data_IF_477053888768
#
_entry.id   IF_477053888768
#
_cell.length_a   1.000
_cell.length_b   1.000
_cell.length_c   1.000
_cell.angle_alpha   90.00
_cell.angle_beta   90.00
_cell.angle_gamma   90.00
#
_symmetry.space_group_name_H-M   'P 1'
#
loop_
_entity.id
_entity.type
_entity.pdbx_description
1 polymer ?
#
# COMPACT_ATOMS: atom_id res chain seq x y z
N UNK A 1 -37.41 1.29 -46.59
CA UNK A 1 -36.74 1.89 -45.90
C UNK A 1 -36.13 0.67 -44.92
N UNK A 2 -34.40 0.40 -45.54
CA UNK A 2 -34.04 -0.86 -44.86
C UNK A 2 -34.02 -0.22 -43.24
N UNK A 3 -34.66 -1.20 -42.16
CA UNK A 3 -34.89 -1.14 -40.75
C UNK A 3 -33.33 -1.05 -40.49
N UNK A 4 -33.09 -0.02 -39.65
CA UNK A 4 -31.57 0.16 -38.89
C UNK A 4 -31.93 -0.89 -37.72
N UNK A 5 -30.69 -1.85 -37.98
CA UNK A 5 -30.81 -2.44 -36.66
C UNK A 5 -30.13 -2.20 -35.54
N UNK A 6 -30.31 -1.72 -34.71
CA UNK A 6 -29.54 -1.04 -33.51
C UNK A 6 -28.35 -2.06 -33.11
N UNK A 7 -27.44 -2.59 -33.93
CA UNK A 7 -26.67 -3.77 -33.05
C UNK A 7 -25.80 -2.94 -31.64
N UNK A 8 -26.91 -3.45 -30.59
CA UNK A 8 -26.03 -3.46 -29.14
C UNK A 8 -25.38 -3.85 -29.22
N UNK A 9 -23.60 -2.91 -28.85
CA UNK A 9 -22.35 -3.37 -28.82
C UNK A 9 -22.42 -4.45 -28.15
N UNK A 10 -21.61 -5.24 -28.36
CA UNK A 10 -21.16 -6.74 -27.49
C UNK A 10 -20.89 -6.74 -25.88
N UNK A 11 -21.71 -6.75 -25.24
CA UNK A 11 -21.32 -6.94 -23.63
C UNK A 11 -20.52 -8.15 -22.85
N UNK A 12 -19.29 -8.17 -22.18
CA UNK A 12 -18.14 -8.86 -22.05
C UNK A 12 -18.47 -9.09 -20.81
N UNK A 13 -17.76 -10.60 -20.38
CA UNK A 13 -17.45 -10.75 -18.85
C UNK A 13 -16.72 -11.39 -18.65
N UNK A 14 -15.81 -11.60 -17.24
CA UNK A 14 -14.64 -12.08 -16.42
C UNK A 14 -14.74 -12.93 -15.69
N UNK A 15 -14.07 -14.26 -16.01
CA UNK A 15 -14.19 -15.51 -15.49
C UNK A 15 -12.70 -15.95 -15.19
N UNK A 16 -12.43 -16.90 -14.16
CA UNK A 16 -11.23 -17.84 -14.33
C UNK A 16 -11.64 -18.42 -15.32
N UNK A 17 -9.88 -18.85 -16.15
CA UNK A 17 -10.01 -19.53 -16.88
C UNK A 17 -9.98 -21.11 -16.13
N UNK A 18 -9.71 -21.70 -17.36
CA UNK A 18 -9.57 -23.24 -16.84
C UNK A 18 -9.03 -23.83 -18.14
N UNK A 19 -8.66 -25.02 -17.97
CA UNK A 19 -7.71 -25.93 -19.41
C UNK A 19 -8.33 -25.81 -20.72
N UNK A 20 -9.83 -25.66 -20.61
CA UNK A 20 -10.46 -25.53 -21.87
C UNK A 20 -10.35 -24.18 -22.68
N UNK A 21 -9.98 -23.48 -21.67
CA UNK A 21 -9.68 -22.03 -22.17
C UNK A 21 -8.21 -21.69 -23.03
N UNK A 22 -7.26 -23.13 -23.25
CA UNK A 22 -5.83 -22.75 -23.82
C UNK A 22 -5.91 -22.91 -25.06
N UNK A 23 -6.48 -23.37 -25.58
CA UNK A 23 -6.55 -22.93 -27.06
C UNK A 23 -6.83 -21.78 -27.69
N UNK A 24 -7.67 -21.05 -26.95
CA UNK A 24 -7.89 -19.63 -27.21
C UNK A 24 -6.88 -18.55 -26.74
N UNK A 25 -6.36 -18.82 -25.37
CA UNK A 25 -5.24 -18.16 -25.02
C UNK A 25 -4.16 -18.22 -25.91
N UNK A 26 -3.97 -19.55 -26.32
CA UNK A 26 -2.43 -19.76 -26.96
C UNK A 26 -2.98 -19.44 -28.10
N UNK A 27 -4.27 -18.80 -28.99
CA UNK A 27 -4.36 -18.26 -30.44
C UNK A 27 -4.00 -16.70 -30.40
N UNK A 28 -4.69 -15.85 -29.15
CA UNK A 28 -4.43 -14.58 -28.52
C UNK A 28 -2.77 -14.08 -28.51
N UNK A 29 -2.62 -15.55 -27.66
CA UNK A 29 -0.87 -14.94 -27.28
C UNK A 29 -0.11 -14.86 -28.39
N UNK A 30 -0.12 -16.19 -29.61
CA UNK A 30 0.39 -15.88 -30.68
C UNK A 30 0.23 -14.94 -31.78
N UNK A 31 -1.15 -14.34 -31.93
CA UNK A 31 -1.32 -13.11 -32.57
C UNK A 31 -0.51 -12.52 -32.16
N UNK A 32 -0.28 -11.81 -30.62
CA UNK A 32 0.87 -11.17 -30.10
C UNK A 32 2.21 -11.40 -30.48
N UNK A 33 2.60 -12.26 -30.66
CA UNK A 33 3.49 -12.68 -31.14
C UNK A 33 4.27 -12.77 -32.28
N UNK A 34 2.78 -12.57 -33.34
CA UNK A 34 3.12 -12.29 -34.56
C UNK A 34 3.33 -10.76 -34.80
N UNK A 35 2.32 -10.26 -34.34
CA UNK A 35 1.65 -8.63 -34.55
C UNK A 35 1.97 -7.43 -33.50
N UNK A 36 2.39 -7.74 -32.90
CA UNK A 36 2.85 -6.54 -31.81
C UNK A 36 4.22 -6.71 -31.00
N UNK A 37 4.78 -5.55 -30.47
CA UNK A 37 6.10 -5.76 -29.66
C UNK A 37 5.27 -5.62 -27.99
N UNK A 38 4.31 -6.43 -27.75
CA UNK A 38 4.13 -6.68 -26.63
C UNK A 38 5.18 -7.76 -25.88
N UNK A 39 5.45 -8.49 -26.27
CA UNK A 39 6.10 -10.07 -26.24
C UNK A 39 7.13 -10.14 -27.16
N UNK A 40 8.41 -10.34 -26.46
CA UNK A 40 9.60 -10.33 -27.44
C UNK A 40 10.01 -11.72 -27.89
N UNK A 41 9.30 -12.24 -28.19
CA UNK A 41 9.96 -13.66 -28.82
C UNK A 41 8.91 -13.92 -30.42
N UNK A 42 9.76 -14.42 -31.04
CA UNK A 42 9.60 -14.71 -32.54
C UNK A 42 8.53 -16.31 -32.68
N UNK A 43 8.82 -17.17 -31.64
CA UNK A 43 8.69 -18.46 -30.94
C UNK A 43 7.23 -18.79 -31.02
N UNK A 44 6.03 -19.44 -31.94
CA UNK A 44 4.99 -19.14 -31.35
C UNK A 44 4.89 -20.29 -30.62
N UNK A 45 3.79 -20.75 -29.20
CA UNK A 45 3.76 -22.08 -28.74
C UNK A 45 3.03 -22.64 -29.75
N UNK A 46 3.56 -23.87 -29.73
CA UNK A 46 2.48 -25.15 -30.12
C UNK A 46 1.01 -25.48 -28.76
N UNK A 47 0.52 -26.74 -28.77
CA UNK A 47 -0.55 -26.95 -27.81
C UNK A 47 0.38 -27.54 -26.51
N UNK A 48 1.08 -28.02 -26.68
CA UNK A 48 1.88 -29.15 -25.32
C UNK A 48 2.39 -27.62 -24.63
N UNK A 49 3.12 -26.70 -25.05
CA UNK A 49 3.91 -25.57 -24.36
C UNK A 49 2.61 -24.98 -23.61
N UNK A 50 2.01 -24.87 -24.71
CA UNK A 50 0.77 -23.45 -24.04
C UNK A 50 0.38 -24.49 -22.68
N UNK A 51 0.04 -25.34 -22.79
CA UNK A 51 -0.85 -26.54 -21.77
C UNK A 51 0.27 -26.31 -20.70
N UNK A 52 1.13 -26.82 -20.86
CA UNK A 52 2.54 -26.41 -19.82
C UNK A 52 2.60 -25.38 -18.73
N UNK A 53 2.44 -24.05 -19.69
CA UNK A 53 2.64 -22.88 -19.51
C UNK A 53 1.48 -22.47 -18.31
N UNK A 54 -0.23 -23.13 -19.34
CA UNK A 54 -0.95 -22.21 -18.19
C UNK A 54 -1.46 -23.21 -17.61
N UNK A 55 -1.19 -24.44 -17.48
CA UNK A 55 -1.48 -25.51 -15.70
C UNK A 55 -1.52 -24.54 -14.39
N UNK A 56 0.42 -24.16 -14.06
CA UNK A 56 0.60 -23.73 -12.88
C UNK A 56 -0.70 -22.72 -12.41
N UNK A 57 -0.71 -21.57 -13.54
CA UNK A 57 -1.97 -20.07 -13.29
C UNK A 57 -2.85 -20.37 -13.00
N UNK A 58 -4.07 -22.02 -13.66
CA UNK A 58 -5.30 -22.22 -13.42
C UNK A 58 -4.80 -22.82 -11.88
N UNK A 59 -4.07 -23.99 -12.02
CA UNK A 59 -3.80 -24.47 -10.38
C UNK A 59 -3.52 -23.24 -9.55
N UNK A 60 -3.21 -22.00 -9.60
CA UNK A 60 -3.20 -21.20 -8.96
C UNK A 60 -4.42 -20.16 -8.75
N UNK A 61 -5.24 -20.35 -9.57
CA UNK A 61 -6.38 -19.31 -9.83
C UNK A 61 -5.99 -17.83 -10.06
N UNK A 62 -4.34 -17.83 -10.67
CA UNK A 62 -3.72 -16.41 -11.17
C UNK A 62 -3.87 -16.43 -12.89
N UNK A 63 -5.36 -17.00 -13.75
CA UNK A 63 -5.27 -17.02 -15.25
C UNK A 63 -6.81 -16.73 -15.26
N UNK A 64 -7.42 -15.77 -16.29
CA UNK A 64 -8.46 -15.18 -16.19
C UNK A 64 -8.64 -15.13 -17.79
N UNK A 65 -10.01 -15.07 -18.21
CA UNK A 65 -10.64 -14.79 -19.56
C UNK A 65 -11.52 -13.95 -19.03
N UNK A 66 -11.71 -13.42 -20.44
CA UNK A 66 -12.51 -12.29 -21.12
C UNK A 66 -13.25 -12.67 -21.83
N UNK A 67 -14.55 -12.83 -21.97
CA UNK A 67 -15.37 -13.39 -23.25
C UNK A 67 -16.60 -12.93 -23.38
N UNK A 68 -17.21 -12.72 -24.47
CA UNK A 68 -18.34 -12.31 -24.81
C UNK A 68 -19.76 -12.51 -24.20
N UNK A 69 -20.83 -11.90 -23.84
CA UNK A 69 -21.59 -12.59 -22.60
C UNK A 69 -22.35 -13.17 -23.51
N UNK A 70 -22.91 -14.17 -22.55
CA UNK A 70 -24.12 -15.18 -23.36
C UNK A 70 -22.85 -16.78 -24.23
N UNK A 71 -22.18 -16.05 -24.31
CA UNK A 71 -20.66 -17.30 -24.86
C UNK A 71 -19.65 -17.01 -24.79
N UNK A 72 -19.57 -18.05 -23.44
CA UNK A 72 -18.21 -18.54 -22.46
C UNK A 72 -16.99 -18.68 -23.24
N UNK A 73 -17.20 -19.40 -24.23
CA UNK A 73 -16.39 -20.03 -25.31
C UNK A 73 -15.62 -19.10 -26.23
N UNK A 74 -16.47 -17.76 -26.48
CA UNK A 74 -15.91 -17.08 -27.53
C UNK A 74 -14.72 -16.09 -26.40
N UNK A 75 -13.54 -16.50 -26.01
CA UNK A 75 -12.67 -15.31 -25.68
C UNK A 75 -12.05 -14.50 -26.31
N UNK A 76 -11.92 -13.69 -25.98
CA UNK A 76 -11.66 -12.36 -26.53
C UNK A 76 -10.17 -11.28 -25.89
N UNK A 77 -10.06 -12.11 -24.91
CA UNK A 77 -8.67 -11.75 -23.59
C UNK A 77 -8.69 -12.68 -22.67
N UNK A 78 -7.29 -12.36 -22.49
CA UNK A 78 -6.84 -13.26 -21.33
C UNK A 78 -6.05 -12.37 -20.20
N UNK A 79 -5.79 -12.68 -19.10
CA UNK A 79 -4.65 -11.97 -18.07
C UNK A 79 -4.73 -13.39 -17.16
N UNK A 80 -2.98 -13.59 -16.79
CA UNK A 80 -1.90 -14.32 -15.98
C UNK A 80 -1.21 -13.90 -15.36
N UNK A 81 -0.70 -14.26 -13.92
CA UNK A 81 0.24 -13.92 -13.05
C UNK A 81 1.04 -14.88 -12.73
N UNK A 82 2.23 -15.07 -13.45
CA UNK A 82 3.26 -16.27 -13.47
C UNK A 82 4.18 -15.89 -12.30
N UNK A 83 5.43 -16.63 -11.86
CA UNK A 83 6.39 -16.99 -11.15
C UNK A 83 7.28 -15.89 -11.93
N UNK A 84 7.88 -14.69 -11.14
CA UNK A 84 8.68 -13.49 -11.89
C UNK A 84 10.13 -14.39 -12.10
N UNK A 85 10.89 -15.12 -11.18
CA UNK A 85 12.19 -15.62 -11.12
C UNK A 85 11.85 -17.50 -10.35
N UNK A 86 12.46 -18.14 -11.03
CA UNK A 86 12.83 -19.45 -10.49
C UNK A 86 13.16 -19.56 -8.96
N UNK A 87 14.17 -18.30 -8.52
CA UNK A 87 14.56 -18.79 -6.93
C UNK A 87 13.28 -18.47 -5.92
N UNK A 88 13.31 -19.46 -5.09
CA UNK A 88 12.60 -19.27 -3.90
C UNK A 88 12.58 -17.84 -3.37
N UNK A 89 13.58 -17.17 -3.33
CA UNK A 89 13.52 -15.46 -2.81
C UNK A 89 12.40 -14.84 -3.25
N UNK A 90 12.14 -15.40 -4.69
CA UNK A 90 11.18 -14.89 -5.40
C UNK A 90 9.48 -15.29 -5.51
N UNK A 91 9.27 -16.02 -4.49
CA UNK A 91 8.24 -16.98 -4.25
C UNK A 91 6.86 -16.24 -4.38
N UNK A 92 6.99 -15.46 -3.91
CA UNK A 92 5.46 -14.46 -3.31
C UNK A 92 5.31 -12.65 -4.42
N UNK A 93 6.26 -12.65 -5.82
CA UNK A 93 6.78 -12.24 -6.42
C UNK A 93 6.25 -12.58 -7.66
N UNK A 94 5.03 -12.18 -8.52
CA UNK A 94 4.88 -12.54 -10.06
C UNK A 94 5.09 -11.27 -10.77
N UNK A 95 4.87 -12.33 -12.42
CA UNK A 95 4.78 -11.18 -13.21
C UNK A 95 3.43 -10.74 -13.88
N UNK A 96 3.03 -10.22 -14.22
CA UNK A 96 1.85 -10.13 -15.11
C UNK A 96 1.67 -10.11 -16.47
N UNK A 97 0.89 -10.57 -17.58
CA UNK A 97 0.15 -10.58 -18.67
C UNK A 97 -0.79 -10.65 -19.19
N UNK A 98 -1.15 -9.33 -19.92
CA UNK A 98 -2.50 -8.92 -20.34
C UNK A 98 -2.69 -9.40 -21.85
N UNK A 99 -3.17 -9.52 -22.49
CA UNK A 99 -3.30 -9.68 -23.87
C UNK A 99 -5.13 -9.76 -24.29
N UNK A 100 -5.55 -8.68 -25.77
CA UNK A 100 -6.85 -8.94 -25.80
C UNK A 100 -6.79 -8.99 -27.44
N UNK A 101 -7.87 -9.54 -28.13
CA UNK A 101 -7.92 -9.54 -29.29
C UNK A 101 -7.84 -8.29 -29.97
N UNK A 102 -7.70 -8.25 -31.46
CA UNK A 102 -8.05 -6.63 -32.12
C UNK A 102 -9.28 -6.05 -31.91
N UNK A 103 -10.26 -7.05 -31.58
CA UNK A 103 -11.65 -6.97 -31.61
C UNK A 103 -12.23 -5.74 -30.47
N UNK A 104 -11.14 -6.24 -29.19
CA UNK A 104 -11.67 -6.05 -27.84
C UNK A 104 -11.07 -5.44 -27.63
N UNK A 105 -10.04 -4.43 -27.96
CA UNK A 105 -9.25 -3.61 -27.66
C UNK A 105 -9.96 -2.07 -27.28
N UNK A 106 -9.67 -0.89 -26.42
CA UNK A 106 -10.59 0.28 -26.62
C UNK A 106 -11.78 0.03 -25.55
N UNK A 107 -12.21 -1.02 -25.04
CA UNK A 107 -13.40 -0.99 -24.66
C UNK A 107 -13.66 -1.30 -22.97
N UNK A 108 -12.46 -0.78 -22.45
CA UNK A 108 -12.25 -0.79 -20.83
C UNK A 108 -11.67 -2.30 -20.44
N UNK A 109 -11.35 -3.34 -21.30
CA UNK A 109 -11.15 -4.79 -20.86
C UNK A 109 -9.68 -5.12 -20.30
N UNK A 110 -8.51 -4.47 -21.28
CA UNK A 110 -7.72 -4.77 -20.19
C UNK A 110 -7.66 -4.32 -18.78
N UNK A 111 -8.11 -2.79 -18.32
CA UNK A 111 -8.23 -2.29 -16.65
C UNK A 111 -9.16 -3.30 -16.40
N UNK A 112 -10.13 -3.53 -16.44
CA UNK A 112 -11.08 -5.19 -15.56
C UNK A 112 -10.46 -6.58 -16.06
N UNK A 113 -9.63 -6.55 -16.74
CA UNK A 113 -9.09 -7.87 -16.19
C UNK A 113 -7.66 -7.53 -15.94
N UNK A 114 -7.18 -6.67 -15.18
CA UNK A 114 -5.70 -6.17 -14.62
C UNK A 114 -6.48 -6.50 -13.06
N UNK A 115 -7.76 -5.70 -12.78
CA UNK A 115 -7.78 -5.16 -11.52
C UNK A 115 -8.22 -6.55 -11.05
N UNK A 116 -9.16 -7.66 -11.60
CA UNK A 116 -9.06 -9.09 -11.57
C UNK A 116 -8.49 -9.96 -11.18
N UNK A 117 -7.13 -9.64 -12.03
CA UNK A 117 -6.17 -10.74 -11.66
C UNK A 117 -4.99 -10.26 -10.34
N UNK A 118 -5.01 -8.79 -10.00
CA UNK A 118 -4.69 -8.41 -9.00
C UNK A 118 -5.47 -8.77 -7.65
N UNK A 119 -6.41 -8.95 -8.04
CA UNK A 119 -7.42 -9.91 -6.55
C UNK A 119 -6.93 -11.48 -6.64
N UNK A 120 -6.54 -11.70 -8.04
CA UNK A 120 -6.47 -13.23 -8.06
C UNK A 120 -5.00 -13.93 -7.24
N UNK A 121 -4.34 -12.45 -7.74
CA UNK A 121 -2.84 -12.66 -7.26
C UNK A 121 -3.10 -12.87 -5.64
N UNK A 122 -3.69 -11.75 -5.26
CA UNK A 122 -3.91 -11.70 -3.58
C UNK A 122 -4.23 -12.88 -2.92
N UNK A 123 -6.00 -13.67 -3.85
CA UNK A 123 -6.22 -14.37 -3.17
C UNK A 123 -4.52 -16.02 -3.25
N UNK A 124 -4.13 -15.80 -3.80
CA UNK A 124 -3.37 -16.43 -4.17
C UNK A 124 -1.80 -16.44 -2.93
N UNK A 125 -1.78 -15.73 -1.97
CA UNK A 125 -0.82 -14.65 -1.55
C UNK A 125 0.54 -14.23 -1.73
N UNK A 126 0.30 -13.53 -3.00
CA UNK A 126 1.54 -12.78 -3.41
C UNK A 126 1.48 -11.70 -3.37
N UNK A 127 2.75 -11.25 -3.13
CA UNK A 127 3.43 -9.99 -2.23
C UNK A 127 3.36 -8.83 -3.49
N UNK A 128 3.86 -9.22 -4.45
CA UNK A 128 4.38 -7.77 -5.29
C UNK A 128 4.05 -8.98 -6.73
N UNK A 129 3.55 -7.40 -7.91
CA UNK A 129 3.40 -7.86 -9.06
C UNK A 129 4.80 -7.04 -9.72
N UNK A 130 5.14 -7.86 -10.81
CA UNK A 130 5.61 -6.96 -11.71
C UNK A 130 5.09 -6.76 -13.16
N UNK A 131 5.43 -5.62 -13.79
CA UNK A 131 4.81 -5.76 -15.26
C UNK A 131 5.99 -5.25 -16.11
N UNK A 132 6.42 -5.80 -17.18
CA UNK A 132 7.22 -5.67 -18.25
C UNK A 132 6.58 -5.15 -19.43
N UNK A 133 6.80 -3.89 -20.08
CA UNK A 133 6.21 -3.05 -20.67
C UNK A 133 7.36 -2.51 -21.75
N UNK A 134 7.27 -2.09 -23.09
CA UNK A 134 7.76 -2.05 -23.77
C UNK A 134 7.67 0.01 -23.96
N UNK A 135 8.88 0.52 -23.61
CA UNK A 135 8.58 2.04 -23.26
C UNK A 135 7.41 2.71 -24.06
N UNK A 136 7.88 2.09 -24.91
CA UNK A 136 6.92 3.18 -26.27
C UNK A 136 5.13 2.75 -26.26
N UNK A 137 5.24 1.76 -25.11
CA UNK A 137 3.68 1.11 -25.22
C UNK A 137 2.79 2.38 -23.77
N UNK A 138 2.71 3.81 -24.16
CA UNK A 138 2.19 4.71 -23.13
C UNK A 138 0.96 4.23 -22.30
N UNK A 139 0.10 3.31 -23.53
CA UNK A 139 -1.06 3.17 -22.95
C UNK A 139 -1.22 1.55 -21.66
N UNK A 140 -0.06 1.21 -21.91
CA UNK A 140 -0.44 0.07 -21.20
C UNK A 140 0.69 0.79 -19.61
N UNK A 141 1.64 1.37 -20.02
CA UNK A 141 2.10 2.24 -18.35
C UNK A 141 1.43 2.76 -18.08
N UNK A 142 0.32 3.58 -18.87
CA UNK A 142 -0.89 4.68 -18.06
C UNK A 142 -1.97 3.44 -17.56
N UNK A 143 -2.47 2.48 -18.14
CA UNK A 143 -2.99 1.29 -17.25
C UNK A 143 -2.23 1.00 -16.37
N UNK A 144 -1.52 0.32 -15.87
CA UNK A 144 -0.85 -0.02 -14.95
C UNK A 144 -0.43 0.89 -13.68
N UNK A 145 -0.05 2.32 -13.99
CA UNK A 145 -0.08 3.55 -13.24
C UNK A 145 -1.53 3.78 -12.18
N UNK A 146 -2.38 3.64 -13.15
CA UNK A 146 -4.34 3.66 -12.56
C UNK A 146 -4.15 2.83 -11.79
N UNK A 147 -3.99 1.40 -12.01
CA UNK A 147 -3.73 -0.12 -10.73
C UNK A 147 -2.63 0.37 -9.65
N UNK A 148 -2.33 1.51 -9.36
CA UNK A 148 -1.17 1.59 -8.46
C UNK A 148 0.40 1.07 -8.75
N UNK A 149 0.49 0.51 -9.98
CA UNK A 149 1.96 0.14 -10.24
C UNK A 149 3.04 1.70 -10.25
N UNK A 150 4.04 1.32 -9.55
CA UNK A 150 5.51 2.06 -9.93
C UNK A 150 6.07 2.25 -10.92
N UNK A 151 6.52 2.57 -11.58
CA UNK A 151 7.69 2.55 -12.88
C UNK A 151 9.03 2.11 -11.45
N UNK A 152 9.93 1.14 -11.33
CA UNK A 152 11.26 1.10 -11.28
C UNK A 152 12.35 1.62 -11.89
N UNK A 153 12.05 1.12 -13.31
CA UNK A 153 13.18 2.07 -14.35
C UNK A 153 13.07 1.65 -15.72
N UNK A 154 13.71 1.92 -16.56
CA UNK A 154 13.96 1.83 -17.87
C UNK A 154 15.22 0.98 -17.94
N UNK A 155 15.40 -0.30 -18.65
CA UNK A 155 16.79 -1.18 -19.30
C UNK A 155 16.33 -0.58 -20.87
N UNK A 156 17.29 0.72 -21.19
CA UNK A 156 17.12 1.16 -22.73
C UNK A 156 17.83 -0.32 -23.34
N UNK A 157 17.44 -0.43 -24.44
CA UNK A 157 17.70 -1.21 -25.73
C UNK A 157 18.33 -2.78 -25.42
N UNK A 158 17.30 -3.02 -24.22
CA UNK A 158 17.09 -4.17 -23.54
C UNK A 158 16.81 -5.20 -24.54
N UNK A 159 16.18 -5.00 -25.80
CA UNK A 159 15.68 -6.27 -26.48
C UNK A 159 15.60 -5.57 -28.51
N UNK A 160 15.12 -6.60 -29.19
CA UNK A 160 14.99 -6.57 -30.09
C UNK A 160 13.90 -7.23 -31.12
N UNK A 161 13.25 -7.14 -31.53
CA UNK A 161 11.65 -7.57 -32.32
C UNK A 161 11.19 -6.45 -33.79
N UNK A 162 11.36 -7.53 -35.01
CA UNK A 162 10.88 -7.12 -36.31
C UNK A 162 11.93 -6.01 -36.61
N UNK A 163 13.45 -6.10 -36.38
CA UNK A 163 14.21 -5.19 -36.65
C UNK A 163 14.23 -3.80 -35.76
N UNK A 164 13.53 -3.94 -34.84
CA UNK A 164 13.65 -2.48 -34.23
C UNK A 164 14.16 -2.84 -32.80
N UNK A 165 15.31 -1.70 -32.21
CA UNK A 165 15.53 -1.64 -30.68
C UNK A 165 14.69 -1.52 -29.83
N UNK A 166 14.66 -1.96 -28.98
CA UNK A 166 13.49 -1.81 -27.59
C UNK A 166 13.94 -1.87 -26.47
N UNK A 167 12.85 -0.72 -25.55
CA UNK A 167 13.40 -0.47 -24.22
C UNK A 167 12.56 -0.95 -23.35
N UNK A 168 13.19 -1.61 -22.17
CA UNK A 168 11.79 -2.17 -21.41
C UNK A 168 11.61 -1.07 -19.93
N UNK A 169 10.74 -0.93 -19.48
CA UNK A 169 10.17 -0.55 -18.81
C UNK A 169 9.79 -0.95 -17.94
N UNK A 170 10.57 -1.52 -16.80
CA UNK A 170 9.98 -2.74 -15.69
C UNK A 170 9.02 -1.49 -14.22
N UNK A 171 8.00 -1.66 -14.01
CA UNK A 171 6.53 -1.74 -13.31
C UNK A 171 6.38 -2.72 -11.68
N UNK A 172 6.40 -1.87 -10.92
CA UNK A 172 5.76 -2.66 -9.86
C UNK A 172 4.95 -2.41 -8.93
N UNK A 173 4.08 -3.29 -8.35
CA UNK A 173 2.72 -3.27 -7.14
C UNK A 173 3.08 -3.58 -6.08
N UNK A 174 2.84 -3.50 -5.08
CA UNK A 174 2.67 -4.05 -3.45
C UNK A 174 1.67 -4.66 -3.57
N UNK A 175 1.30 -6.08 -3.52
CA UNK A 175 -0.49 -6.40 -3.04
C UNK A 175 -0.65 -6.81 -2.14
N UNK A 176 0.29 -6.38 -0.27
CA UNK A 176 -0.68 -6.17 0.36
C UNK A 176 -1.38 -5.09 0.97
N UNK A 177 -2.65 -5.73 1.32
CA UNK A 177 -3.76 -4.57 1.68
C UNK A 177 -4.59 -5.09 0.53
N UNK A 178 -6.20 -4.72 0.81
CA UNK A 178 -7.13 -5.03 -0.62
C UNK A 178 -7.02 -3.90 -1.79
N UNK A 179 -6.83 -4.08 -2.92
CA UNK A 179 -7.38 -3.22 -3.82
C UNK A 179 -9.03 -2.65 -3.21
N UNK A 180 -9.07 -1.94 -3.55
CA UNK A 180 -10.18 -1.00 -3.66
C UNK A 180 -10.70 -1.22 -5.04
N UNK A 181 -11.37 -2.46 -4.88
CA UNK A 181 -12.40 -3.23 -5.94
C UNK A 181 -13.18 -2.01 -6.75
N UNK A 182 -12.43 -0.85 -7.16
CA UNK A 182 -13.96 -0.06 -8.13
C UNK A 182 -14.68 -0.89 -8.74
N UNK A 183 -16.03 -1.21 -8.12
CA UNK A 183 -17.29 -1.50 -8.40
C UNK A 183 -17.53 -2.71 -7.04
N UNK A 184 -18.53 -1.75 -6.99
CA UNK A 184 -19.78 -2.51 -5.72
C UNK A 184 -19.32 -2.27 -3.81
N UNK A 185 -19.60 -0.99 -3.81
CA UNK A 185 -20.70 -0.38 -3.17
C UNK A 185 -20.80 1.19 -3.73
N UNK A 186 -21.27 1.58 -3.87
CA UNK A 186 -21.34 3.49 -3.82
C UNK A 186 -21.98 4.41 -2.97
N UNK A 187 -21.49 4.79 -2.06
CA UNK A 187 -22.24 5.74 -1.13
C UNK A 187 -22.79 6.60 -1.96
N UNK A 188 -24.26 7.36 -1.79
CA UNK A 188 -24.54 8.40 -2.33
C UNK A 188 -24.24 9.26 -2.22
N UNK A 189 -23.66 10.18 -4.10
CA UNK A 189 -23.11 11.71 -3.90
C UNK A 189 -21.68 11.20 -3.96
N UNK A 190 -20.49 11.86 -5.22
CA UNK A 190 -21.00 12.95 -6.06
C UNK A 190 -20.09 13.66 -6.32
N UNK A 191 -18.87 13.82 -5.25
CA UNK A 191 -17.79 14.68 -5.59
C UNK A 191 -16.73 13.66 -5.48
N UNK A 192 -15.45 14.55 -6.63
CA UNK A 192 -14.17 13.98 -6.94
C UNK A 192 -13.30 14.16 -5.32
N UNK A 193 -12.37 13.20 -5.21
CA UNK A 193 -11.75 13.40 -4.04
C UNK A 193 -11.07 14.94 -4.04
N UNK A 194 -11.09 15.80 -2.93
CA UNK A 194 -10.68 16.97 -2.92
C UNK A 194 -9.20 17.09 -2.46
N UNK A 195 -8.25 17.61 -3.04
CA UNK A 195 -6.95 18.37 -2.86
C UNK A 195 -6.52 19.06 -2.90
N UNK A 196 -5.44 19.64 -1.67
CA UNK A 196 -5.01 20.64 -1.27
C UNK A 196 -3.33 20.56 -1.64
N UNK A 197 -2.44 21.67 -2.17
CA UNK A 197 -1.40 22.06 -2.32
C UNK A 197 -0.59 22.08 -0.55
N UNK A 198 0.60 21.09 -0.99
CA UNK A 198 1.39 21.08 0.07
C UNK A 198 1.47 22.81 0.30
N UNK A 199 2.68 22.74 1.63
CA UNK A 199 3.44 24.13 1.88
C UNK A 199 4.39 24.28 0.91
N UNK A 200 4.90 25.41 0.00
CA UNK A 200 6.29 25.13 -0.66
C UNK A 200 7.27 25.24 0.26
N UNK A 201 7.51 25.46 1.43
CA UNK A 201 8.71 25.13 2.31
C UNK A 201 8.65 24.39 3.43
N UNK A 202 8.12 23.11 3.06
CA UNK A 202 8.15 22.26 4.76
C UNK A 202 9.75 21.68 4.52
N UNK A 203 10.38 21.97 5.87
CA UNK A 203 11.59 21.62 6.63
C UNK A 203 11.85 20.14 6.73
N UNK A 204 12.22 18.97 5.94
CA UNK A 204 11.92 17.96 6.36
C UNK A 204 13.87 17.37 6.43
N UNK A 205 13.75 16.28 7.24
CA UNK A 205 15.21 15.48 7.29
C UNK A 205 15.63 14.82 5.32
N UNK A 206 16.52 15.23 5.14
CA UNK A 206 17.00 14.98 3.74
C UNK A 206 16.90 13.98 3.13
N UNK A 207 16.56 12.49 3.83
CA UNK A 207 16.31 11.20 3.39
C UNK A 207 14.33 11.33 3.38
N UNK A 208 13.61 12.17 3.77
CA UNK A 208 12.18 12.12 4.04
C UNK A 208 11.52 12.92 2.44
N UNK A 209 10.82 12.15 1.52
CA UNK A 209 10.21 13.20 0.54
C UNK A 209 9.36 13.87 1.35
N UNK A 210 9.19 15.08 0.84
CA UNK A 210 8.21 16.02 1.36
C UNK A 210 6.87 15.55 0.02
N UNK A 211 5.57 15.56 1.00
CA UNK A 211 4.22 15.59 -0.23
C UNK A 211 4.12 16.80 -0.34
N UNK A 212 3.59 16.46 -1.84
CA UNK A 212 3.26 17.97 -3.05
C UNK A 212 1.86 18.09 -2.84
N UNK A 213 1.22 17.73 -3.07
CA UNK A 213 -0.18 17.33 -2.85
C UNK A 213 -1.03 16.48 -1.67
N UNK A 214 -2.17 16.96 -1.05
CA UNK A 214 -2.76 16.22 -0.08
C UNK A 214 -4.16 15.81 -0.59
N UNK A 215 -4.75 14.92 -0.19
CA UNK A 215 -5.73 14.38 -0.41
C UNK A 215 -6.39 15.29 1.21
N UNK A 216 -7.79 15.87 0.69
CA UNK A 216 -8.90 16.18 1.91
C UNK A 216 -9.97 15.66 2.49
N UNK A 217 -10.39 15.17 3.13
CA UNK A 217 -11.61 14.19 3.63
C UNK A 217 -11.81 14.19 5.22
N UNK A 218 -12.92 14.13 6.01
CA UNK A 218 -12.89 13.72 6.79
C UNK A 218 -12.76 12.77 7.59
N UNK A 219 -12.03 12.66 8.73
CA UNK A 219 -11.58 11.80 9.81
C UNK A 219 -12.38 10.32 9.60
N UNK A 220 -13.35 9.80 9.40
CA UNK A 220 -14.50 9.00 9.12
C UNK A 220 -13.89 8.51 7.59
N UNK A 221 -13.80 8.90 6.67
CA UNK A 221 -12.79 8.50 5.22
C UNK A 221 -11.91 7.78 5.66
N UNK A 222 -11.02 8.57 6.54
CA UNK A 222 -9.37 8.21 6.48
C UNK A 222 -9.55 6.75 7.10
N UNK A 223 -10.66 6.58 8.26
CA UNK A 223 -10.74 5.39 9.20
C UNK A 223 -11.34 4.34 8.21
N UNK A 224 -12.11 4.47 7.56
CA UNK A 224 -12.77 3.63 6.47
C UNK A 224 -11.50 3.06 5.68
N UNK A 225 -10.98 4.15 5.36
CA UNK A 225 -9.64 3.89 4.56
C UNK A 225 -8.97 2.81 5.01
N UNK A 226 -8.54 2.92 6.48
CA UNK A 226 -7.48 2.26 7.74
C UNK A 226 -7.99 0.82 7.67
N UNK A 227 -9.28 0.66 7.82
CA UNK A 227 -10.25 -0.60 8.04
C UNK A 227 -10.09 -1.13 7.28
N UNK A 228 -10.24 -0.90 5.39
CA UNK A 228 -10.11 -1.45 4.69
C UNK A 228 -8.68 -2.08 4.36
N UNK A 229 -7.54 -1.14 4.67
CA UNK A 229 -6.25 -1.89 4.51
C UNK A 229 -6.16 -3.12 5.24
N UNK A 230 -6.35 -2.90 6.81
CA UNK A 230 -6.56 -4.04 7.82
C UNK A 230 -7.23 -5.31 7.87
N UNK A 231 -8.08 -4.80 7.38
CA UNK A 231 -9.40 -6.17 7.37
C UNK A 231 -9.74 -6.62 8.61
N UNK A 232 -10.74 -7.33 8.72
CA UNK A 232 -10.79 -7.66 9.92
C UNK A 232 -9.82 -9.04 10.90
N UNK A 233 -8.79 -9.33 11.34
CA UNK A 233 -8.43 -10.50 11.75
C UNK A 233 -9.04 -11.30 12.85
N UNK A 234 -9.04 -12.75 12.82
CA UNK A 234 -9.62 -13.37 13.69
C UNK A 234 -8.99 -13.36 14.91
N UNK A 235 -9.30 -13.05 15.92
CA UNK A 235 -9.19 -13.67 17.27
C UNK A 235 -7.91 -13.06 18.02
N UNK A 236 -7.80 -11.44 17.41
CA UNK A 236 -7.18 -10.68 17.78
C UNK A 236 -7.58 -9.02 17.00
N UNK A 237 -6.88 -7.91 17.96
CA UNK A 237 -7.30 -6.94 17.07
C UNK A 237 -6.69 -6.06 15.78
N UNK A 238 -7.33 -5.67 14.68
CA UNK A 238 -5.90 -4.91 14.05
C UNK A 238 -4.88 -4.07 14.43
N UNK A 239 -3.80 -4.24 14.18
CA UNK A 239 -2.76 -3.49 14.71
C UNK A 239 -2.88 -2.62 13.64
N UNK A 240 -2.71 -1.05 13.95
CA UNK A 240 -2.45 0.52 13.14
C UNK A 240 -1.00 1.29 13.76
N UNK A 241 -0.29 1.28 13.39
CA UNK A 241 1.16 1.88 14.13
C UNK A 241 0.53 3.65 13.11
N UNK A 242 0.63 4.67 14.32
CA UNK A 242 0.76 5.84 14.00
C UNK A 242 2.11 6.46 14.55
N UNK A 243 2.78 6.66 13.62
CA UNK A 243 4.43 7.08 13.19
C UNK A 243 5.20 8.16 12.95
N UNK A 244 5.57 9.04 13.44
CA UNK A 244 6.35 10.43 13.15
C UNK A 244 6.97 10.69 14.32
N UNK A 245 7.56 11.89 13.74
CA UNK A 245 8.36 12.70 14.79
C UNK A 245 7.75 13.50 16.25
N UNK A 246 8.51 13.50 16.82
CA UNK A 246 8.47 14.11 18.31
C UNK A 246 7.93 15.57 17.85
N UNK A 247 6.39 15.70 18.65
CA UNK A 247 6.07 16.92 18.16
C UNK A 247 4.60 17.05 16.92
N UNK A 248 4.79 15.77 16.03
CA UNK A 248 4.32 16.01 14.40
C UNK A 248 2.72 15.78 14.83
N UNK A 249 1.99 15.82 15.83
CA UNK A 249 0.93 15.50 15.65
C UNK A 249 0.13 14.35 15.85
N UNK A 250 1.20 13.34 16.19
CA UNK A 250 0.49 11.62 16.26
C UNK A 250 -0.64 11.55 17.39
N UNK A 251 -0.71 12.16 18.12
CA UNK A 251 -1.27 12.47 19.56
C UNK A 251 -2.49 12.64 19.14
N UNK A 252 -2.82 13.96 18.86
CA UNK A 252 -3.95 14.52 17.97
C UNK A 252 -4.52 13.93 16.99
N UNK A 253 -4.22 12.82 15.62
CA UNK A 253 -4.71 12.07 14.81
C UNK A 253 -5.02 10.59 15.44
N UNK A 254 -4.36 10.11 16.80
CA UNK A 254 -4.72 8.95 16.98
C UNK A 254 -5.99 8.78 18.33
N UNK A 255 -6.13 10.67 18.42
CA UNK A 255 -7.30 10.57 19.52
C UNK A 255 -8.00 10.95 18.22
N UNK A 256 -8.33 11.38 17.39
CA UNK A 256 -9.04 11.14 16.42
C UNK A 256 -10.03 10.31 15.88
N UNK A 257 -8.67 9.02 15.55
CA UNK A 257 -8.87 8.00 15.19
C UNK A 257 -9.69 6.99 15.55
N UNK A 258 -9.71 7.38 17.24
CA UNK A 258 -10.01 6.32 18.17
C UNK A 258 -11.33 6.66 18.80
N UNK A 259 -11.44 7.96 18.14
CA UNK A 259 -12.87 8.32 18.95
C UNK A 259 -14.23 8.07 17.12
N UNK A 260 -13.38 8.42 16.49
CA UNK A 260 -14.32 7.19 15.42
C UNK A 260 -14.80 5.41 15.25
N UNK A 261 -13.73 5.16 15.98
CA UNK A 261 -13.60 3.60 15.66
C UNK A 261 -14.42 3.17 17.17
N UNK A 262 -15.69 2.91 17.35
CA UNK A 262 -16.36 2.44 18.72
C UNK A 262 -15.31 1.00 19.41
N UNK A 263 -14.76 1.05 20.60
CA UNK A 263 -14.46 -0.33 20.93
C UNK A 263 -12.42 0.22 20.78
N UNK A 264 -12.41 1.01 19.49
CA UNK A 264 -10.87 0.79 19.46
C UNK A 264 -9.98 1.00 20.66
N UNK A 265 -8.75 0.66 20.98
CA UNK A 265 -7.42 1.18 22.01
C UNK A 265 -6.29 1.55 20.98
N UNK A 266 -5.56 2.36 22.25
CA UNK A 266 -4.55 3.47 21.81
C UNK A 266 -3.48 2.49 23.50
N UNK A 267 -2.18 1.74 22.45
CA UNK A 267 -1.14 1.29 22.83
C UNK A 267 -0.11 2.69 22.61
N UNK A 268 -0.02 3.72 23.57
CA UNK A 268 1.16 4.55 23.87
C UNK A 268 2.64 4.14 23.96
N UNK A 269 3.21 3.86 23.01
CA UNK A 269 5.22 3.11 22.62
C UNK A 269 5.59 3.97 23.91
N UNK A 270 5.54 5.46 24.40
CA UNK A 270 6.21 6.35 25.45
C UNK A 270 6.01 5.77 26.46
N UNK A 271 4.63 4.61 26.67
CA UNK A 271 4.30 4.19 27.48
C UNK A 271 5.37 2.92 28.10
N UNK A 272 6.00 2.07 26.99
CA UNK A 272 6.28 0.64 26.87
C UNK A 272 7.40 1.15 27.55
N UNK A 273 8.27 2.24 26.33
CA UNK A 273 9.70 2.39 26.38
C UNK A 273 10.37 3.65 27.13
N UNK A 274 9.43 3.84 28.50
CA UNK A 274 9.77 4.47 29.55
C UNK A 274 10.88 3.96 30.09
N UNK A 275 11.87 4.88 30.67
CA UNK A 275 13.30 4.56 31.11
C UNK A 275 14.24 3.44 29.97
N UNK A 276 13.61 3.18 29.17
CA UNK A 276 14.69 2.36 28.15
C UNK A 276 15.79 3.36 27.87
N UNK A 277 16.40 3.08 27.03
CA UNK A 277 18.14 3.83 26.22
C UNK A 277 17.64 3.68 25.16
N UNK A 278 17.42 5.15 24.47
CA UNK A 278 17.00 5.63 23.49
C UNK A 278 17.28 5.05 22.16
N UNK A 279 16.07 4.50 21.60
CA UNK A 279 16.39 3.99 21.00
C UNK A 279 16.67 2.42 20.22
N UNK A 280 16.81 2.16 21.65
CA UNK A 280 17.43 0.97 21.93
C UNK A 280 16.36 0.06 22.56
N UNK A 281 15.26 -0.26 21.87
CA UNK A 281 14.22 -0.88 22.57
C UNK A 281 13.30 -1.73 21.55
N UNK A 282 13.90 -1.64 20.43
CA UNK A 282 12.99 -2.87 19.31
C UNK A 282 12.56 -4.64 19.68
N UNK A 283 13.62 -4.65 20.83
CA UNK A 283 13.35 -6.04 20.67
C UNK A 283 11.78 -6.29 21.75
N UNK A 284 12.12 -5.26 23.23
CA UNK A 284 10.89 -5.22 23.77
C UNK A 284 9.23 -5.25 22.83
N UNK A 285 9.50 -4.27 22.24
CA UNK A 285 8.33 -3.85 21.01
C UNK A 285 8.12 -4.71 20.40
N UNK A 286 8.68 -5.74 19.53
CA UNK A 286 8.66 -6.89 18.43
C UNK A 286 8.00 -7.57 19.89
N UNK A 287 8.10 -8.20 20.47
CA UNK A 287 8.14 -9.13 21.73
C UNK A 287 6.61 -8.38 22.71
N UNK A 288 5.52 -7.66 22.46
CA UNK A 288 5.07 -7.14 23.12
C UNK A 288 4.09 -6.90 21.87
N UNK A 289 4.23 -6.72 21.09
CA UNK A 289 3.55 -6.96 19.59
C UNK A 289 2.85 -8.38 19.59
N UNK A 290 3.98 -9.05 19.32
CA UNK A 290 3.98 -10.34 19.22
C UNK A 290 3.01 -11.29 20.34
N UNK A 291 2.96 -10.70 21.28
CA UNK A 291 2.06 -11.30 22.88
C UNK A 291 0.78 -10.47 22.40
N UNK A 292 0.86 -9.57 22.01
CA UNK A 292 -0.53 -8.73 21.45
C UNK A 292 -1.29 -9.72 20.80
N UNK A 293 -0.39 -10.44 19.37
CA UNK A 293 -0.92 -11.10 18.46
C UNK A 293 -1.50 -11.74 18.60
N UNK A 294 -0.67 -13.07 19.53
CA UNK A 294 -1.28 -14.32 19.39
C UNK A 294 -2.18 -14.60 20.75
N UNK A 295 -2.25 -13.59 21.65
CA UNK A 295 -3.52 -13.69 22.68
C UNK A 295 -4.89 -12.90 22.60
N UNK A 296 -4.55 -11.49 21.81
CA UNK A 296 -5.84 -10.87 21.25
C UNK A 296 -6.13 -9.98 22.35
N UNK A 297 -4.70 -9.95 23.54
CA UNK A 297 -5.36 -8.88 24.46
C UNK A 297 -3.83 -8.69 25.14
N UNK A 298 -3.60 -7.79 26.25
CA UNK A 298 -2.25 -7.66 26.71
C UNK A 298 -2.74 -7.32 27.93
N UNK A 299 -1.41 -7.26 29.06
CA UNK A 299 -2.06 -6.76 30.11
C UNK A 299 -0.14 -6.98 30.70
N UNK A 300 0.15 -5.55 30.69
CA UNK A 300 2.02 -5.99 30.70
C UNK A 300 2.33 -4.54 31.74
N UNK A 301 3.29 -5.31 32.40
CA UNK A 301 4.17 -3.95 33.37
C UNK A 301 5.15 -4.43 32.83
N UNK A 302 6.20 -2.97 32.19
CA UNK A 302 7.38 -3.30 31.55
C UNK A 302 8.37 -3.42 32.53
N UNK A 303 9.80 -3.78 32.42
CA UNK A 303 10.52 -3.58 33.63
C UNK A 303 11.27 -2.30 34.40
N UNK A 304 11.48 -1.63 33.37
CA UNK A 304 11.55 -0.09 33.86
C UNK A 304 10.47 0.95 34.60
N UNK A 305 9.30 -0.09 34.65
CA UNK A 305 8.34 0.11 35.83
C UNK A 305 8.45 0.33 37.19
N UNK A 306 8.72 -1.71 36.99
CA UNK A 306 9.16 -2.39 38.36
C UNK A 306 10.33 -1.40 38.75
N UNK A 307 10.82 -1.54 38.33
CA UNK A 307 12.51 -0.98 38.55
C UNK A 307 12.28 0.81 39.19
N UNK A 308 11.72 1.19 38.54
CA UNK A 308 11.30 3.01 38.85
C UNK A 308 9.86 2.53 39.98
N UNK A 309 9.39 1.51 40.05
CA UNK A 309 8.01 2.20 41.46
C UNK A 309 7.04 2.63 40.52
N UNK A 310 6.65 2.31 39.60
CA UNK A 310 6.03 3.01 38.65
C UNK A 310 4.36 2.05 38.60
N UNK A 311 3.40 1.94 39.08
CA UNK A 311 2.27 1.62 39.24
C UNK A 311 1.52 1.28 37.89
N UNK A 312 1.03 0.02 38.00
CA UNK A 312 -0.15 0.16 36.87
C UNK A 312 0.29 -0.78 35.95
N UNK A 313 -0.52 -1.07 34.85
CA UNK A 313 0.08 -1.72 33.66
C UNK A 313 -0.84 -1.10 32.12
N UNK A 314 0.40 -1.58 31.05
CA UNK A 314 -0.89 -1.22 29.68
C UNK A 314 -1.38 -2.87 29.66
N UNK A 315 -2.29 -2.13 29.53
CA UNK A 315 -3.32 -3.35 29.29
C UNK A 315 -4.55 -2.62 27.80
N UNK A 316 -4.38 -4.49 26.99
CA UNK A 316 -5.63 -3.98 25.88
C UNK A 316 -6.47 -5.00 25.93
N UNK A 317 -7.76 -4.52 26.01
CA UNK A 317 -8.66 -6.13 26.84
C UNK A 317 -8.81 -6.61 25.35
N UNK A 318 -9.51 -8.03 25.55
CA UNK A 318 -9.88 -9.19 24.43
C UNK A 318 -11.02 -8.53 23.51
N UNK A 319 -10.88 -8.71 22.89
CA UNK A 319 -12.45 -8.67 21.71
C UNK A 319 -12.27 -6.90 21.09
N UNK A 320 -11.23 -6.23 21.34
CA UNK A 320 -10.72 -4.68 20.57
C UNK A 320 -10.72 -4.86 19.34
N UNK A 321 -11.43 -4.45 18.53
CA UNK A 321 -11.28 -4.47 16.71
C UNK A 321 -9.97 -3.90 16.64
N UNK A 322 -9.23 -2.50 17.02
CA UNK A 322 -8.34 -2.06 16.58
C UNK A 322 -7.59 -2.01 18.09
N UNK A 323 -6.53 -1.62 17.17
CA UNK A 323 -5.41 -1.27 18.46
C UNK A 323 -4.16 0.49 17.83
N UNK A 324 -4.44 1.01 18.06
CA UNK A 324 -3.84 2.32 17.64
C UNK A 324 -2.16 2.34 18.10
N UNK A 325 -1.07 1.82 17.50
CA UNK A 325 0.43 1.73 18.11
C UNK A 325 0.89 3.14 18.09
N UNK A 326 0.46 4.42 18.52
CA UNK A 326 1.34 5.46 18.92
C UNK A 326 2.74 6.06 19.32
N UNK A 327 3.57 6.10 18.82
CA UNK A 327 4.40 7.40 19.26
C UNK A 327 5.71 7.26 18.09
N UNK A 328 6.90 7.85 18.48
CA UNK A 328 8.26 7.87 17.71
C UNK A 328 8.79 6.42 17.66
N UNK A 329 9.07 5.73 16.58
CA UNK A 329 9.19 4.45 15.93
C UNK A 329 7.99 3.37 16.40
N UNK A 330 6.71 3.81 16.30
CA UNK A 330 5.32 2.85 16.31
C UNK A 330 5.71 2.41 14.88
N UNK A 331 5.83 2.50 14.15
CA UNK A 331 5.93 1.87 12.33
C UNK A 331 7.66 0.93 12.28
N UNK A 332 8.72 1.21 13.02
CA UNK A 332 9.93 0.41 12.86
C UNK A 332 9.80 -0.67 12.27
N UNK A 333 10.44 -0.83 11.27
CA UNK A 333 11.42 -1.95 10.52
C UNK A 333 11.13 -3.37 10.86
N UNK A 334 11.57 -3.31 12.24
CA UNK A 334 11.48 -4.74 12.88
C UNK A 334 9.94 -5.28 13.55
N UNK A 335 8.90 -4.40 13.31
CA UNK A 335 7.59 -4.61 13.74
C UNK A 335 7.07 -4.84 12.54
N UNK A 336 7.52 -4.67 11.59
CA UNK A 336 6.37 -4.67 9.96
C UNK A 336 5.88 -5.64 10.00
N UNK A 337 6.08 -6.90 10.04
CA UNK A 337 5.43 -8.26 10.17
C UNK A 337 4.22 -8.17 11.24
N UNK A 338 4.37 -7.77 12.24
CA UNK A 338 3.78 -7.44 13.33
C UNK A 338 2.96 -6.53 13.53
N UNK A 339 2.77 -5.57 12.33
CA UNK A 339 1.61 -4.33 12.26
C UNK A 339 0.78 -4.53 10.92
N UNK A 340 -0.25 -4.55 10.91
CA UNK A 340 -1.04 -4.65 9.75
C UNK A 340 -1.40 -3.35 9.04
N UNK A 341 -1.27 -2.08 9.30
CA UNK A 341 -0.96 -0.66 8.71
C UNK A 341 0.04 -0.11 9.29
N UNK A 342 0.73 0.94 8.12
CA UNK A 342 1.73 2.10 8.95
C UNK A 342 1.06 3.31 8.49
N UNK A 343 0.71 4.46 9.39
CA UNK A 343 0.73 5.58 9.69
C UNK A 343 1.97 6.67 9.75
N UNK A 344 2.42 7.01 8.56
CA UNK A 344 3.52 8.34 9.12
C UNK A 344 2.91 9.39 9.14
N UNK A 345 3.20 10.29 10.40
CA UNK A 345 2.43 11.60 10.29
C UNK A 345 3.88 12.62 9.93
N UNK A 346 4.14 13.36 8.39
CA UNK A 346 4.76 14.22 7.90
C UNK A 346 4.28 15.60 8.83
N UNK A 347 5.63 16.09 9.08
CA UNK A 347 5.64 17.41 9.92
C UNK A 347 6.72 18.09 9.63
N UNK A 348 6.82 19.72 9.16
CA UNK A 348 8.11 20.28 9.18
C UNK A 348 8.57 20.29 10.90
N UNK A 349 9.96 19.87 10.46
CA UNK A 349 11.29 20.25 11.95
C UNK A 349 11.04 21.72 12.65
N UNK A 350 10.57 22.57 11.95
CA UNK A 350 10.77 23.79 12.79
C UNK A 350 9.39 23.49 13.43
N UNK A 351 8.28 23.30 12.91
CA UNK A 351 7.28 23.44 13.74
C UNK A 351 6.78 21.83 14.34
N UNK A 352 7.66 20.99 14.31
CA UNK A 352 7.12 19.61 15.24
C UNK A 352 8.45 20.19 16.72
N UNK A 353 9.20 20.50 16.31
CA UNK A 353 10.37 21.58 17.63
C UNK A 353 9.24 22.04 18.11
N UNK A 354 8.67 23.77 17.69
CA UNK A 354 8.39 24.57 18.30
C UNK A 354 7.01 24.05 19.56
N UNK A 355 6.13 23.06 18.93
CA UNK A 355 5.21 22.19 19.35
C UNK A 355 5.60 21.65 20.82
N UNK A 356 6.79 20.94 20.22
CA UNK A 356 7.31 19.74 21.43
C UNK A 356 7.94 20.63 22.47
N UNK A 357 8.61 21.81 22.24
CA UNK A 357 9.31 22.64 23.40
C UNK A 357 8.00 23.53 24.17
N UNK A 358 7.22 23.76 23.66
CA UNK A 358 5.79 24.54 24.04
C UNK A 358 5.43 23.60 24.95
N UNK A 359 4.93 22.80 24.84
CA UNK A 359 3.78 21.37 25.30
C UNK A 359 4.90 21.05 26.45
N UNK A 360 5.94 20.88 26.65
CA UNK A 360 7.15 20.22 27.50
C UNK A 360 7.33 21.36 28.25
N UNK A 361 7.18 22.50 28.43
CA UNK A 361 7.58 23.90 29.25
C UNK A 361 6.15 24.12 29.85
N UNK A 362 4.95 24.16 28.90
CA UNK A 362 4.14 24.12 29.51
C UNK A 362 3.25 22.70 30.45
N UNK A 363 3.72 21.56 30.56
CA UNK A 363 4.09 20.19 31.37
C UNK A 363 4.56 20.53 32.59
N UNK A 364 5.54 21.37 32.41
CA UNK A 364 6.83 21.37 33.65
C UNK A 364 7.59 20.49 33.67
N UNK A 365 7.83 19.36 32.71
CA UNK A 365 8.82 18.10 32.46
C UNK A 365 9.77 19.18 31.48
N UNK A 366 10.92 17.85 31.64
CA UNK A 366 12.19 18.06 31.41
C UNK A 366 12.88 19.39 31.64
N UNK A 367 12.83 20.01 32.78
CA UNK A 367 13.20 21.07 33.81
C UNK A 367 12.60 22.33 33.57
N UNK A 368 13.93 23.25 33.61
CA UNK A 368 12.99 24.74 33.19
C UNK A 368 12.97 24.86 31.76
N UNK A 369 13.02 26.26 31.29
CA UNK A 369 12.70 26.30 29.43
C UNK A 369 14.04 26.44 28.81
N UNK A 370 15.29 26.48 29.09
CA UNK A 370 16.14 26.24 28.73
C UNK A 370 16.66 25.01 28.97
N UNK A 371 16.63 24.35 29.43
CA UNK A 371 16.86 22.65 29.87
C UNK A 371 15.71 21.88 28.66
N UNK A 372 14.54 22.47 28.93
CA UNK A 372 13.37 21.65 28.01
C UNK A 372 14.30 21.91 26.32
N UNK A 373 14.13 23.22 25.51
CA UNK A 373 14.91 23.37 25.13
C UNK A 373 16.16 22.25 24.43
N UNK A 374 16.72 22.77 25.73
CA UNK A 374 18.44 21.38 25.10
C UNK A 374 17.89 19.91 25.42
N UNK A 375 16.94 19.55 26.48
CA UNK A 375 16.65 17.99 25.65
C UNK A 375 16.08 18.00 24.22
N UNK A 376 15.22 18.54 23.83
CA UNK A 376 14.86 18.61 22.59
C UNK A 376 15.93 18.93 21.46
N UNK A 377 16.95 19.81 21.59
CA UNK A 377 17.64 19.49 20.43
C UNK A 377 18.13 17.79 20.67
N UNK A 378 18.93 17.43 21.97
CA UNK A 378 19.53 16.21 22.13
C UNK A 378 18.63 15.22 21.32
N UNK A 379 17.09 15.20 21.47
CA UNK A 379 16.13 14.25 21.49
C UNK A 379 15.98 14.17 20.10
N UNK A 380 15.89 15.15 18.93
CA UNK A 380 15.95 15.80 17.64
C UNK A 380 17.11 14.86 17.01
N UNK A 381 18.61 15.03 17.45
CA UNK A 381 19.70 15.16 17.05
C UNK A 381 19.43 13.33 17.04
N UNK A 382 19.09 12.57 18.11
CA UNK A 382 18.87 11.16 18.06
C UNK A 382 17.87 10.92 17.17
N UNK A 383 16.57 11.20 17.34
CA UNK A 383 15.86 10.84 16.33
C UNK A 383 16.07 10.51 14.80
N UNK A 384 17.16 12.15 14.61
CA UNK A 384 17.10 12.06 13.21
C UNK A 384 18.37 10.90 12.18
N UNK A 385 19.41 10.30 13.57
CA UNK A 385 20.03 8.85 13.26
C UNK A 385 19.13 8.15 13.13
N UNK A 386 18.53 7.96 14.48
CA UNK A 386 17.25 6.83 14.08
C UNK A 386 16.53 6.73 12.60
N UNK A 387 15.69 8.06 12.54
CA UNK A 387 15.52 7.87 11.28
C UNK A 387 16.05 7.54 9.99
N UNK A 388 17.00 8.18 9.98
CA UNK A 388 17.72 8.11 8.80
C UNK A 388 18.33 6.79 8.29
N UNK A 389 18.04 6.08 9.19
CA UNK A 389 18.66 4.21 9.00
C UNK A 389 17.25 3.67 8.96
N UNK A 390 15.89 3.78 9.57
CA UNK A 390 14.84 2.89 9.31
C UNK A 390 14.25 3.40 8.57
N UNK A 391 13.99 4.33 7.95
CA UNK A 391 13.07 5.46 6.97
C UNK A 391 11.84 5.04 7.10
N UNK A 392 10.76 5.28 8.22
CA UNK A 392 9.61 4.81 8.48
C UNK A 392 8.29 5.19 7.29
N UNK A 393 8.67 6.25 6.52
CA UNK A 393 8.05 6.52 5.38
C UNK A 393 8.06 5.91 4.11
N UNK A 394 9.17 5.14 4.02
CA UNK A 394 9.67 3.92 2.73
C UNK A 394 8.13 3.11 2.97
N UNK A 395 7.59 3.16 4.21
CA UNK A 395 7.17 1.69 4.44
C UNK A 395 5.77 2.07 4.72
N UNK A 396 5.26 2.75 5.35
CA UNK A 396 3.64 3.78 4.96
C UNK A 396 3.09 3.63 4.35
N UNK A 397 2.08 2.86 4.81
CA UNK A 397 0.64 2.96 3.78
C UNK A 397 -0.03 4.09 3.84
N UNK A 398 -0.23 5.00 4.77
CA UNK A 398 -0.63 6.29 4.56
C UNK A 398 0.41 7.09 5.36
N UNK A 399 0.41 8.36 4.41
CA UNK A 399 1.09 9.71 4.69
C UNK A 399 0.10 10.54 5.34
N UNK A 400 0.15 11.13 6.72
CA UNK A 400 -1.11 12.42 7.14
C UNK A 400 0.04 13.57 7.67
N UNK A 401 -0.47 14.58 7.05
CA UNK A 401 -0.19 16.10 7.47
C UNK A 401 -0.29 16.25 8.69
N UNK A 402 0.65 16.45 9.51
CA UNK A 402 0.81 16.97 10.65
C UNK A 402 0.72 18.36 10.94
N UNK A 403 1.15 19.29 9.68
CA UNK A 403 0.81 20.35 9.62
C UNK A 403 -0.60 20.56 8.58
N UNK A 404 -1.95 21.00 9.18
CA UNK A 404 -2.99 21.18 8.69
C UNK A 404 -2.78 22.21 7.08
N UNK A 405 -2.13 21.82 6.01
CA UNK A 405 -2.21 22.63 4.85
C UNK A 405 -3.48 23.96 4.61
N UNK A 406 -3.16 24.95 3.80
CA UNK A 406 -3.97 26.03 3.56
C UNK A 406 -5.15 24.78 2.85
N UNK A 407 -6.43 25.85 3.27
CA UNK A 407 -7.61 24.91 2.62
C UNK A 407 -8.17 23.76 3.35
N UNK A 408 -7.57 23.50 4.67
CA UNK A 408 -8.13 22.07 4.96
C UNK A 408 -8.82 23.06 6.51
N UNK A 409 -10.25 22.39 6.29
CA UNK A 409 -11.30 23.00 7.13
C UNK A 409 -11.38 21.88 8.54
N UNK A 410 -11.70 22.65 9.95
CA UNK A 410 -12.07 22.28 11.17
C UNK A 410 -12.74 20.78 10.65
N UNK A 411 -12.22 19.54 11.61
CA UNK A 411 -12.84 18.58 11.29
C UNK A 411 -12.37 17.28 10.01
N UNK A 412 -11.22 18.05 9.15
CA UNK A 412 -10.80 17.37 8.03
C UNK A 412 -9.41 17.02 8.64
N UNK A 413 -8.84 16.07 7.45
CA UNK A 413 -7.09 15.62 7.63
C UNK A 413 -7.12 15.63 5.75
N UNK A 414 -5.92 16.14 6.13
CA UNK A 414 -5.16 16.22 4.81
C UNK A 414 -4.11 14.94 4.71
N UNK A 415 -4.72 14.14 4.05
CA UNK A 415 -2.95 12.48 3.79
C UNK A 415 -3.42 12.36 2.37
N UNK A 416 -2.78 11.18 2.19
CA UNK A 416 -2.14 10.77 1.26
C UNK A 416 -1.83 9.09 0.69
N UNK A 417 -2.29 8.10 0.49
CA UNK A 417 -1.56 7.28 0.46
C UNK A 417 0.09 7.08 -0.08
N UNK A 418 1.08 6.24 0.85
CA UNK A 418 1.95 5.85 0.64
C UNK A 418 2.29 4.92 -0.12
N UNK A 419 3.56 3.92 0.19
CA UNK A 419 4.76 4.93 0.78
C UNK A 419 5.04 5.76 -0.13
N UNK A 420 6.06 7.04 0.70
CA UNK A 420 7.35 7.87 0.02
C UNK A 420 8.47 7.21 -0.27
N UNK A 421 8.75 6.90 -1.75
CA UNK A 421 10.04 6.71 -2.29
C UNK A 421 11.12 8.00 -2.47
N UNK A 422 12.14 7.73 -2.71
CA UNK A 422 13.17 8.78 -3.17
C UNK A 422 12.60 8.95 -4.74
N UNK A 423 12.51 10.09 -5.30
CA UNK A 423 12.36 9.89 -6.85
C UNK A 423 13.43 9.76 -7.28
#
# INVERSE_FOLDING_TARGET
MPSRETTTAPTYRIRPATMADCSAIRRIRNAAVRESLAIWTSIEQNSVEAEAWLAPMVQRGTALVAHVSGRPQDVVGFAVAGPWHSYEGYARTVEDSIYLSPSAQGKGLGARLLAALIEASRRAVDRTMIALIEAGNATSVRLHERYGFTTVGTVPQAGEKHGQILDLTLMSRCLKGPTMCCHQNKPADGESPRWVNADQSIELQPEEPAVTRWQVSATDELVAHLLSLVGAPQGRPAIVAVDGRGGSGKTTLTTALTAAVPGAQVLHLDDLIWNEPLYDWDQLYVDTLTRLRQAGSLDLVPDKWREHGREGSIRIPAGSPVVFVEGTGAGLAAVRSLIDAHVWVQTSDDVAERRGIKRDIAEGVNGDAEESVRFWHWWMAGERLFFAKDRPWRRADVIVSGDAPAGVEPGEIAWTPGPLLAR
#
